data_IF_380311234770
#
_entry.id   IF_380311234770
#
_cell.length_a   1.000
_cell.length_b   1.000
_cell.length_c   1.000
_cell.angle_alpha   90.00
_cell.angle_beta   90.00
_cell.angle_gamma   90.00
#
_symmetry.space_group_name_H-M   'P 1'
#
loop_
_entity.id
_entity.type
_entity.pdbx_description
1 polymer ?
#
# COMPACT_ATOMS: atom_id res chain seq x y z
N UNK A 1 -19.43 36.37 6.94
CA UNK A 1 -18.32 35.03 7.62
C UNK A 1 -18.49 34.19 6.27
N UNK A 2 -17.26 33.56 5.84
CA UNK A 2 -17.15 32.25 4.77
C UNK A 2 -15.65 32.25 5.09
N UNK A 3 -15.73 31.64 6.23
CA UNK A 3 -13.83 31.14 6.50
C UNK A 3 -14.07 29.63 6.47
N UNK A 4 -14.15 28.92 5.63
CA UNK A 4 -12.86 27.42 5.53
C UNK A 4 -12.22 27.16 4.74
N UNK A 5 -10.81 27.58 4.80
CA UNK A 5 -9.83 27.64 3.92
C UNK A 5 -9.00 25.73 4.35
N UNK A 6 -10.02 24.69 3.93
CA UNK A 6 -9.66 23.45 4.70
C UNK A 6 -8.89 22.43 3.73
N UNK A 7 -9.21 22.73 2.32
CA UNK A 7 -8.01 22.01 1.63
C UNK A 7 -6.59 22.50 1.38
N UNK A 8 -6.21 22.29 2.99
CA UNK A 8 -4.69 23.44 2.99
C UNK A 8 -3.46 22.38 2.88
N UNK A 9 -2.24 22.42 2.37
CA UNK A 9 -1.17 21.39 2.36
C UNK A 9 -0.96 20.75 3.51
N UNK A 10 -1.55 21.26 5.02
CA UNK A 10 -1.04 20.77 6.22
C UNK A 10 -2.21 19.93 6.49
N UNK A 11 -3.60 20.26 5.99
CA UNK A 11 -4.84 19.57 6.54
C UNK A 11 -4.49 18.56 5.57
N UNK A 12 -4.36 18.40 3.76
CA UNK A 12 -4.48 16.79 3.19
C UNK A 12 -3.06 15.98 3.54
N UNK A 13 -1.98 16.97 4.30
CA UNK A 13 -1.00 15.97 4.81
C UNK A 13 -1.02 15.22 6.27
N UNK A 14 -1.70 15.88 7.07
CA UNK A 14 -2.22 15.74 8.57
C UNK A 14 -2.95 14.28 8.31
N UNK A 15 -4.26 14.42 7.29
CA UNK A 15 -4.95 13.56 7.00
C UNK A 15 -4.23 11.95 6.54
N UNK A 16 -3.07 12.19 5.08
CA UNK A 16 -2.46 10.89 4.99
C UNK A 16 -1.40 10.49 5.89
N UNK A 17 -0.84 11.43 6.72
CA UNK A 17 -0.68 10.57 8.05
C UNK A 17 -0.95 10.20 8.89
N UNK A 18 -2.34 10.33 9.49
CA UNK A 18 -2.94 9.65 10.13
C UNK A 18 -3.71 8.07 9.48
N UNK A 19 -3.54 8.12 7.84
CA UNK A 19 -4.39 7.62 7.02
C UNK A 19 -2.80 6.22 7.49
N UNK A 20 -1.52 6.33 7.42
CA UNK A 20 0.03 5.67 7.40
C UNK A 20 -0.13 5.06 9.04
N UNK A 21 -0.34 5.76 9.28
CA UNK A 21 0.01 5.63 11.02
C UNK A 21 -1.35 4.49 11.66
N UNK A 22 -2.57 4.40 10.73
CA UNK A 22 -3.24 3.59 11.52
C UNK A 22 -3.15 2.46 10.17
N UNK A 23 -2.99 1.96 9.12
CA UNK A 23 -2.06 1.62 8.39
C UNK A 23 -1.16 0.06 8.76
N UNK A 24 -0.30 1.17 9.47
CA UNK A 24 0.81 0.99 10.00
C UNK A 24 0.48 -0.34 11.17
N UNK A 25 -0.15 0.28 12.04
CA UNK A 25 -0.70 -0.36 13.10
C UNK A 25 -1.68 -1.73 12.86
N UNK A 26 -2.38 -1.88 11.57
CA UNK A 26 -2.91 -3.21 11.01
C UNK A 26 -1.44 -4.15 11.16
N UNK A 27 -0.44 -3.65 11.03
CA UNK A 27 0.89 -4.49 10.79
C UNK A 27 1.28 -4.83 12.21
N UNK A 28 1.40 -3.88 12.93
CA UNK A 28 1.88 -4.54 14.58
C UNK A 28 3.01 -3.06 14.89
N UNK A 29 2.18 -2.21 13.56
CA UNK A 29 3.49 -1.32 14.66
C UNK A 29 2.72 -0.40 15.80
N UNK A 30 3.49 0.00 16.83
CA UNK A 30 2.61 1.16 18.32
C UNK A 30 2.28 2.32 18.07
N UNK A 31 1.42 2.51 16.53
CA UNK A 31 0.79 3.85 16.57
C UNK A 31 -0.59 3.50 16.94
N UNK A 32 -0.70 4.65 17.80
CA UNK A 32 -2.20 5.52 18.21
C UNK A 32 -3.34 5.82 17.62
N UNK A 33 -2.86 5.76 16.06
CA UNK A 33 -3.75 6.24 15.52
C UNK A 33 -5.20 5.16 15.05
N UNK A 34 -6.07 5.88 14.96
CA UNK A 34 -7.37 4.81 14.78
C UNK A 34 -8.06 5.49 13.51
N UNK A 35 -8.41 4.91 12.17
CA UNK A 35 -9.23 5.32 11.76
C UNK A 35 -10.90 4.49 11.80
N UNK A 36 -11.51 5.15 12.15
CA UNK A 36 -12.92 4.69 12.02
C UNK A 36 -13.75 3.92 10.82
N UNK A 37 -14.62 3.05 11.17
CA UNK A 37 -15.06 1.80 10.02
C UNK A 37 -14.43 0.59 10.12
N UNK A 38 -14.87 -0.25 9.41
CA UNK A 38 -14.53 -1.55 9.14
C UNK A 38 -13.24 -1.75 8.03
N UNK A 39 -12.57 -2.47 8.94
CA UNK A 39 -10.90 -2.80 8.45
C UNK A 39 -10.93 -3.67 7.31
N UNK A 40 -11.42 -3.34 6.28
CA UNK A 40 -11.95 -4.18 4.79
C UNK A 40 -11.24 -3.72 3.63
N UNK A 41 -10.10 -2.80 3.94
CA UNK A 41 -9.32 -2.57 2.79
C UNK A 41 -8.13 -3.39 3.22
N UNK A 42 -7.26 -4.38 1.78
CA UNK A 42 -5.84 -5.10 1.80
C UNK A 42 -5.35 -3.31 1.96
N UNK A 43 -3.68 -3.87 2.46
CA UNK A 43 -3.23 -2.83 2.85
C UNK A 43 -2.05 -3.44 1.69
N UNK A 44 -1.49 -2.74 0.55
CA UNK A 44 -0.01 -3.07 0.26
C UNK A 44 1.18 -2.79 0.55
N UNK A 45 1.94 -3.07 1.59
CA UNK A 45 2.93 -2.90 2.61
C UNK A 45 4.01 -2.60 1.83
N UNK A 46 4.30 -2.54 0.46
CA UNK A 46 4.99 -1.80 -0.41
C UNK A 46 4.87 -0.55 -0.67
N UNK A 47 3.42 -0.34 -1.23
CA UNK A 47 3.03 1.35 -1.19
C UNK A 47 2.84 1.87 0.13
N UNK A 48 2.78 1.33 1.15
CA UNK A 48 2.90 1.97 2.75
C UNK A 48 4.19 2.05 2.75
N UNK A 49 5.18 1.70 2.97
CA UNK A 49 6.48 1.77 3.29
C UNK A 49 7.37 3.07 2.41
N UNK A 50 6.72 2.69 0.37
CA UNK A 50 7.29 3.91 -0.27
C UNK A 50 6.32 5.23 0.11
N UNK A 51 5.81 4.95 0.13
CA UNK A 51 4.42 6.38 0.95
C UNK A 51 5.11 7.07 2.50
N UNK A 52 5.32 6.23 3.44
CA UNK A 52 5.74 6.39 4.40
C UNK A 52 7.22 7.64 4.38
N UNK A 53 8.13 6.85 3.50
CA UNK A 53 9.55 7.46 2.90
C UNK A 53 9.63 9.31 3.02
N UNK A 54 8.55 9.56 2.31
CA UNK A 54 7.85 10.88 1.92
C UNK A 54 8.21 11.90 3.28
N UNK A 55 7.97 11.12 4.42
CA UNK A 55 7.38 11.59 5.86
C UNK A 55 8.95 11.56 6.74
N UNK A 56 9.28 10.85 6.48
CA UNK A 56 10.13 9.84 7.75
C UNK A 56 11.14 11.39 7.76
N UNK A 57 11.74 12.29 7.22
CA UNK A 57 12.88 13.03 7.62
C UNK A 57 11.52 14.22 8.57
N UNK A 58 10.28 14.59 8.62
CA UNK A 58 9.58 15.34 9.18
C UNK A 58 8.74 14.20 10.51
N UNK A 59 8.90 13.29 10.62
CA UNK A 59 7.96 12.54 11.30
C UNK A 59 8.82 11.30 12.36
N UNK A 60 9.96 11.98 12.99
CA UNK A 60 10.69 10.68 13.77
C UNK A 60 9.62 9.02 14.49
N UNK A 61 8.66 9.70 14.95
CA UNK A 61 7.90 8.16 15.11
C UNK A 61 7.48 7.27 13.54
N UNK A 62 7.23 7.94 12.99
CA UNK A 62 6.93 7.17 11.33
C UNK A 62 8.14 7.01 11.07
N UNK A 63 9.16 7.41 10.99
CA UNK A 63 10.45 6.77 10.69
C UNK A 63 11.23 5.20 11.65
N UNK A 64 10.93 5.73 12.71
CA UNK A 64 11.53 4.70 14.01
C UNK A 64 10.26 3.07 13.89
N UNK A 65 8.96 3.67 13.84
CA UNK A 65 8.18 2.37 13.36
C UNK A 65 8.41 1.66 12.15
N UNK A 66 8.23 2.72 10.93
CA UNK A 66 8.30 1.94 9.67
C UNK A 66 9.95 1.17 9.91
N UNK A 67 11.00 1.60 10.33
CA UNK A 67 12.78 0.79 10.38
C UNK A 67 12.59 -0.29 11.26
N UNK A 68 11.64 -0.23 12.05
CA UNK A 68 11.71 -1.50 13.23
C UNK A 68 10.94 -2.61 12.66
N UNK A 69 9.79 -2.04 12.12
CA UNK A 69 8.70 -3.10 11.37
C UNK A 69 9.43 -3.76 9.93
N UNK A 70 10.19 -3.38 9.40
CA UNK A 70 10.72 -3.75 7.80
C UNK A 70 12.64 -4.53 8.35
N UNK A 71 13.06 -4.01 9.43
CA UNK A 71 13.83 -5.11 10.17
C UNK A 71 13.34 -6.11 10.34
N UNK A 72 12.23 -6.10 11.22
CA UNK A 72 11.79 -7.40 11.67
C UNK A 72 10.87 -8.68 10.65
N UNK A 73 10.33 -7.90 9.08
CA UNK A 73 9.44 -8.55 8.21
C UNK A 73 10.41 -8.31 6.80
N UNK A 74 11.73 -8.44 7.24
CA UNK A 74 12.40 -8.66 5.51
C UNK A 74 12.28 -8.83 4.91
N UNK A 75 11.98 -10.41 5.09
CA UNK A 75 11.59 -11.35 4.09
C UNK A 75 10.18 -11.38 3.16
N UNK A 76 9.32 -10.48 4.21
CA UNK A 76 7.80 -10.27 3.41
C UNK A 76 7.90 -9.09 2.88
N UNK A 77 8.89 -8.45 2.49
CA UNK A 77 8.59 -7.09 1.20
C UNK A 77 9.26 -7.64 0.28
N UNK A 78 8.36 -7.10 -0.65
CA UNK A 78 8.92 -7.04 -2.14
C UNK A 78 10.32 -6.20 -2.50
N UNK A 79 10.90 -6.37 -2.24
CA UNK A 79 12.40 -5.86 -2.81
C UNK A 79 12.58 -5.46 -4.25
N UNK A 80 12.45 -6.64 -4.86
CA UNK A 80 12.09 -5.84 -6.24
C UNK A 80 11.12 -4.71 -6.93
N UNK A 81 9.89 -4.93 -6.26
CA UNK A 81 8.92 -3.45 -6.11
C UNK A 81 9.72 -2.55 -5.85
N UNK A 82 9.93 -2.61 -4.85
CA UNK A 82 10.42 -1.10 -4.35
C UNK A 82 11.87 -0.98 -4.85
N UNK A 83 12.25 -1.52 -5.44
CA UNK A 83 13.97 -1.10 -6.28
C UNK A 83 13.53 -0.79 -8.05
N UNK A 84 12.01 -1.20 -8.13
CA UNK A 84 11.33 -0.86 -9.40
C UNK A 84 10.93 0.65 -9.41
N UNK A 85 9.90 1.12 -8.40
CA UNK A 85 10.10 1.99 -7.62
C UNK A 85 10.85 3.64 -7.39
N UNK A 86 11.69 2.82 -7.24
CA UNK A 86 12.89 4.16 -6.63
C UNK A 86 13.46 4.11 -7.85
N UNK A 87 13.88 2.73 -8.94
CA UNK A 87 14.12 3.57 -10.31
C UNK A 87 13.65 4.40 -11.10
N UNK A 88 11.99 4.45 -10.86
CA UNK A 88 10.83 4.75 -11.80
C UNK A 88 10.78 6.58 -11.03
N UNK A 89 11.17 6.32 -9.84
CA UNK A 89 11.38 7.66 -9.05
C UNK A 89 12.80 8.57 -9.32
N UNK A 90 12.86 9.27 -10.42
CA UNK A 90 14.32 9.62 -10.99
C UNK A 90 14.51 11.08 -9.76
N UNK A 91 15.30 11.36 -9.23
CA UNK A 91 15.67 12.46 -8.11
C UNK A 91 14.64 12.67 -7.12
N UNK A 92 14.29 11.91 -6.64
CA UNK A 92 13.10 11.27 -5.78
C UNK A 92 14.14 11.30 -4.11
N UNK A 93 14.13 12.13 -3.20
CA UNK A 93 14.41 11.41 -1.84
C UNK A 93 13.92 10.08 -1.29
N UNK A 94 12.76 10.08 -1.52
CA UNK A 94 12.47 8.18 -1.11
C UNK A 94 13.43 7.01 -1.44
N UNK A 95 14.08 7.11 -2.91
CA UNK A 95 15.01 6.46 -3.32
C UNK A 95 15.88 6.45 -2.42
N UNK A 96 16.87 7.21 -1.87
CA UNK A 96 18.00 7.45 -1.27
C UNK A 96 17.40 6.84 -0.03
N UNK A 97 16.57 7.16 0.56
CA UNK A 97 15.44 6.46 2.02
C UNK A 97 15.86 5.14 1.72
N UNK A 98 15.13 4.51 1.09
CA UNK A 98 15.13 2.89 0.40
C UNK A 98 15.99 2.59 0.45
N UNK A 99 17.21 3.11 0.03
CA UNK A 99 18.54 2.43 -0.21
C UNK A 99 19.21 2.75 1.13
N UNK A 100 19.32 4.14 2.06
CA UNK A 100 20.00 3.87 3.37
C UNK A 100 18.93 2.71 3.97
N UNK A 101 17.58 2.93 4.17
CA UNK A 101 17.12 1.04 4.98
C UNK A 101 17.70 -0.06 4.56
N UNK A 102 18.40 0.11 3.23
CA UNK A 102 18.73 -1.51 2.21
C UNK A 102 20.09 -1.93 3.19
N UNK A 103 20.84 -1.15 2.93
CA UNK A 103 22.38 -0.67 3.50
C UNK A 103 22.40 -0.90 4.90
N UNK A 104 21.92 -0.24 5.68
CA UNK A 104 21.53 -0.62 7.35
C UNK A 104 21.00 -1.78 7.87
N UNK A 105 20.47 -2.42 6.81
CA UNK A 105 20.14 -3.97 7.70
C UNK A 105 20.90 -4.63 7.49
N UNK A 106 21.60 -5.50 8.15
CA UNK A 106 22.92 -6.42 8.82
C UNK A 106 22.98 -6.97 7.06
N UNK A 107 23.94 -6.82 6.57
CA UNK A 107 24.24 -7.40 5.08
C UNK A 107 24.63 -8.89 5.81
N UNK A 108 23.96 -9.84 4.84
CA UNK A 108 24.45 -11.31 5.10
C UNK A 108 25.98 -11.14 4.70
N UNK A 109 26.67 -10.33 5.23
CA UNK A 109 28.34 -10.68 4.92
C UNK A 109 28.75 -12.07 4.97
N UNK A 110 29.07 -12.93 3.98
CA UNK A 110 29.32 -14.09 4.06
C UNK A 110 30.29 -15.03 5.10
N UNK A 111 29.52 -15.69 6.25
CA UNK A 111 29.88 -16.74 7.58
C UNK A 111 30.75 -16.99 6.94
N UNK A 112 32.29 -15.73 7.45
CA UNK A 112 32.93 -17.22 7.31
C UNK A 112 33.16 -17.85 8.62
N UNK A 113 33.10 -18.87 8.47
CA UNK A 113 32.51 -20.77 9.04
C UNK A 113 33.49 -20.89 10.39
N UNK A 114 33.38 -19.49 11.17
CA UNK A 114 33.85 -19.57 12.60
C UNK A 114 32.69 -20.26 13.42
N UNK A 115 32.67 -21.25 14.11
CA UNK A 115 31.52 -21.90 14.82
C UNK A 115 31.64 -20.96 16.20
N UNK A 116 30.89 -20.00 16.54
CA UNK A 116 30.30 -19.61 17.61
C UNK A 116 28.68 -19.21 17.66
N UNK A 117 28.55 -20.56 18.70
CA UNK A 117 27.08 -20.34 18.81
C UNK A 117 26.38 -18.98 19.56
N UNK A 118 25.77 -17.96 18.15
CA UNK A 118 25.33 -16.99 18.95
C UNK A 118 23.71 -17.59 18.96
N UNK A 119 23.60 -17.54 20.03
CA UNK A 119 22.11 -17.57 20.73
C UNK A 119 21.54 -16.53 19.65
N UNK A 120 20.39 -16.82 18.56
CA UNK A 120 19.32 -16.62 18.20
C UNK A 120 18.78 -15.53 19.20
N UNK A 121 19.30 -14.55 19.11
CA UNK A 121 17.95 -13.59 19.69
C UNK A 121 16.56 -13.32 18.63
N UNK A 122 15.42 -14.36 19.71
CA UNK A 122 14.30 -14.07 19.02
C UNK A 122 14.06 -12.77 18.98
N UNK A 123 14.30 -11.89 18.02
CA UNK A 123 13.51 -10.73 17.89
C UNK A 123 12.19 -10.92 17.77
N UNK A 124 11.84 -10.83 18.55
CA UNK A 124 9.88 -10.73 18.84
C UNK A 124 9.66 -9.80 17.35
N UNK A 125 8.29 -10.79 16.78
CA UNK A 125 7.41 -10.21 16.06
C UNK A 125 6.90 -9.28 16.21
N UNK A 126 7.37 -7.66 15.65
CA UNK A 126 6.75 -6.37 16.00
C UNK A 126 5.06 -6.63 15.81
N UNK A 127 4.49 -6.47 17.32
CA UNK A 127 3.17 -6.88 17.32
C UNK A 127 2.14 -7.47 17.03
N UNK A 128 1.08 -8.53 17.41
CA UNK A 128 0.28 -9.49 17.04
C UNK A 128 -0.28 -8.11 15.44
N UNK A 129 -0.05 -9.03 14.58
CA UNK A 129 -1.41 -8.20 13.64
C UNK A 129 -2.47 -8.36 13.24
N UNK A 130 -3.51 -7.47 12.81
CA UNK A 130 -4.69 -7.44 13.09
C UNK A 130 -5.09 -8.60 12.24
N UNK A 131 -6.09 -9.54 12.91
CA UNK A 131 -7.13 -10.67 11.93
C UNK A 131 -8.36 -10.03 10.87
N UNK A 132 -7.97 -9.77 9.58
CA UNK A 132 -8.85 -9.22 8.84
C UNK A 132 -8.01 -9.10 7.58
N UNK A 133 -8.80 -8.33 6.42
CA UNK A 133 -8.14 -8.18 5.43
C UNK A 133 -7.38 -7.41 4.78
N UNK A 134 -7.01 -6.14 6.18
CA UNK A 134 -5.92 -5.33 6.06
C UNK A 134 -4.67 -6.28 5.90
N UNK A 135 -4.22 -7.54 6.39
CA UNK A 135 -2.82 -7.97 6.34
C UNK A 135 -3.26 -9.16 5.55
N UNK A 136 -3.85 -9.33 4.56
CA UNK A 136 -4.33 -10.38 3.21
C UNK A 136 -3.51 -10.95 2.35
N UNK A 137 -2.64 -10.08 2.15
CA UNK A 137 -1.33 -9.44 1.49
C UNK A 137 0.00 -10.27 1.88
N UNK A 138 0.10 -10.33 3.03
CA UNK A 138 1.01 -10.46 3.84
C UNK A 138 0.85 -12.29 4.85
N UNK A 139 -0.61 -12.65 4.72
CA UNK A 139 -0.81 -13.94 4.70
C UNK A 139 -0.61 -14.70 3.62
N UNK A 140 -0.73 -14.02 2.23
CA UNK A 140 -1.10 -14.56 0.91
C UNK A 140 0.73 -14.79 0.59
N UNK A 141 1.30 -14.00 0.92
CA UNK A 141 2.87 -13.78 0.76
C UNK A 141 3.16 -15.54 1.44
N UNK A 142 3.24 -15.80 2.63
CA UNK A 142 3.34 -16.64 3.75
C UNK A 142 3.03 -18.22 2.96
N UNK A 143 1.48 -17.78 2.25
CA UNK A 143 1.24 -18.98 1.74
C UNK A 143 1.83 -19.39 0.28
N UNK A 144 1.77 -18.65 -0.54
CA UNK A 144 2.31 -18.46 -1.80
C UNK A 144 3.52 -17.80 -2.53
N UNK A 145 4.27 -17.25 -1.16
CA UNK A 145 5.71 -16.95 -1.25
C UNK A 145 5.59 -15.24 -1.64
N UNK A 146 6.40 -14.71 -1.80
CA UNK A 146 6.60 -13.38 -2.10
C UNK A 146 6.59 -12.85 -3.67
N UNK A 147 5.94 -13.14 -4.63
CA UNK A 147 5.87 -12.69 -5.87
C UNK A 147 4.41 -13.03 -6.52
N UNK A 148 3.87 -12.26 -7.45
CA UNK A 148 2.71 -11.64 -8.19
C UNK A 148 1.74 -12.50 -7.93
N UNK A 149 1.50 -13.75 -7.69
CA UNK A 149 0.61 -15.00 -7.20
C UNK A 149 -0.06 -14.39 -5.77
N UNK A 150 0.80 -14.07 -5.04
CA UNK A 150 0.41 -13.69 -3.91
C UNK A 150 -0.44 -12.11 -3.61
N UNK A 151 -0.10 -11.61 -4.89
CA UNK A 151 -1.22 -10.17 -5.20
C UNK A 151 -2.50 -10.98 -5.78
N UNK A 152 -2.27 -11.21 -7.13
CA UNK A 152 -3.28 -11.78 -7.67
C UNK A 152 -4.83 -12.72 -6.94
N UNK A 153 -4.35 -13.18 -5.86
CA UNK A 153 -5.80 -13.73 -5.14
C UNK A 153 -5.94 -13.20 -4.45
N UNK A 154 -5.60 -11.86 -3.79
CA UNK A 154 -5.73 -11.15 -3.15
C UNK A 154 -6.62 -10.19 -4.08
N UNK A 155 -6.55 -9.55 -4.91
CA UNK A 155 -7.72 -9.43 -5.82
C UNK A 155 -8.56 -10.28 -6.73
N UNK A 156 -8.79 -11.59 -6.84
CA UNK A 156 -9.37 -12.43 -7.14
C UNK A 156 -10.34 -12.67 -5.71
N UNK A 157 -10.08 -12.19 -4.96
CA UNK A 157 -11.20 -12.66 -3.44
C UNK A 157 -11.75 -11.03 -3.74
N UNK A 158 -11.26 -10.34 -3.46
CA UNK A 158 -12.10 -9.05 -3.41
C UNK A 158 -12.71 -8.57 -4.59
N UNK A 159 -12.82 -9.25 -5.42
CA UNK A 159 -13.42 -8.71 -7.27
C UNK A 159 -14.10 -10.48 -7.31
N UNK A 160 -15.19 -10.63 -6.81
CA UNK A 160 -15.92 -12.29 -7.01
C UNK A 160 -16.20 -11.75 -8.89
N UNK A 161 -16.22 -10.99 -9.19
CA UNK A 161 -16.73 -10.95 -10.92
C UNK A 161 -15.62 -11.07 -11.47
N UNK A 162 -14.32 -10.95 -10.88
CA UNK A 162 -13.18 -11.19 -11.56
C UNK A 162 -12.48 -9.97 -11.84
N UNK A 163 -11.55 -9.91 -12.20
CA UNK A 163 -10.27 -8.65 -12.54
C UNK A 163 -10.01 -8.98 -14.22
N UNK A 164 -9.50 -7.79 -14.28
CA UNK A 164 -8.53 -8.08 -15.78
C UNK A 164 -7.36 -7.76 -15.13
N UNK A 165 -6.16 -8.26 -16.01
CA UNK A 165 -4.97 -8.84 -15.81
C UNK A 165 -4.16 -7.76 -15.91
N UNK A 166 -4.41 -6.75 -16.54
CA UNK A 166 -4.02 -5.25 -16.78
C UNK A 166 -4.18 -4.45 -15.54
N UNK A 167 -5.46 -4.59 -15.00
CA UNK A 167 -5.34 -3.55 -13.82
C UNK A 167 -4.56 -4.51 -12.58
N UNK A 168 -4.29 -5.51 -12.51
CA UNK A 168 -3.84 -6.36 -11.09
C UNK A 168 -2.03 -5.66 -11.39
N UNK A 169 -1.78 -5.63 -13.09
CA UNK A 169 -0.31 -5.41 -13.54
C UNK A 169 -0.36 -4.03 -12.98
N UNK A 170 -1.43 -3.30 -13.22
CA UNK A 170 -0.88 -1.42 -13.03
C UNK A 170 -0.99 -1.50 -11.28
N UNK A 171 -1.97 -1.77 -10.18
CA UNK A 171 -1.96 -1.58 -9.08
C UNK A 171 -0.59 -1.90 -8.57
N UNK A 172 -0.02 -3.40 -8.95
CA UNK A 172 1.09 -3.90 -8.51
C UNK A 172 2.16 -3.70 -9.00
N UNK A 173 2.27 -2.81 -9.90
CA UNK A 173 3.60 -2.50 -10.30
C UNK A 173 4.21 -3.90 -11.29
N UNK A 174 4.09 -5.18 -11.23
CA UNK A 174 4.26 -6.51 -11.91
C UNK A 174 4.24 -6.25 -13.22
N UNK A 175 4.56 -6.93 -14.19
CA UNK A 175 4.64 -7.36 -15.59
C UNK A 175 3.42 -7.32 -16.17
N UNK A 176 2.89 -7.45 -17.17
CA UNK A 176 1.22 -7.70 -17.47
C UNK A 176 1.73 -9.48 -17.95
N UNK A 177 2.64 -9.54 -18.51
CA UNK A 177 3.32 -11.09 -18.90
C UNK A 177 3.63 -12.33 -17.13
N UNK A 178 3.95 -11.37 -16.64
CA UNK A 178 4.05 -12.28 -15.25
C UNK A 178 2.68 -12.56 -14.77
N UNK A 179 1.98 -11.70 -14.34
CA UNK A 179 0.12 -11.68 -14.14
C UNK A 179 -0.30 -12.83 -15.02
N UNK A 180 -0.61 -12.44 -16.24
CA UNK A 180 -0.73 -13.35 -17.38
C UNK A 180 -0.18 -14.97 -17.63
N UNK A 181 0.82 -15.00 -16.95
CA UNK A 181 1.58 -16.34 -16.59
C UNK A 181 1.04 -17.09 -15.13
N UNK A 182 0.84 -16.25 -14.41
CA UNK A 182 0.33 -16.62 -13.35
C UNK A 182 -1.24 -17.33 -13.30
N UNK A 183 -1.48 -16.40 -13.97
CA UNK A 183 -3.27 -16.68 -14.32
C UNK A 183 -3.23 -17.84 -14.66
N UNK A 184 -2.78 -17.85 -16.17
CA UNK A 184 -3.46 -19.62 -17.30
C UNK A 184 -2.43 -20.47 -16.74
N UNK A 185 -1.52 -20.52 -15.76
CA UNK A 185 -1.12 -21.42 -14.84
C UNK A 185 -2.55 -21.74 -13.78
N UNK A 186 -3.19 -20.63 -12.78
CA UNK A 186 -3.87 -21.34 -12.30
C UNK A 186 -5.28 -21.62 -13.12
N UNK A 187 -5.52 -21.19 -14.51
CA UNK A 187 -6.91 -21.56 -15.22
C UNK A 187 -6.55 -23.55 -15.70
N UNK A 188 -5.18 -23.67 -15.92
CA UNK A 188 -4.89 -25.19 -16.41
C UNK A 188 -4.83 -25.83 -15.02
N UNK A 189 -4.62 -25.56 -13.63
CA UNK A 189 -5.13 -26.00 -12.22
C UNK A 189 -6.05 -26.16 -11.83
N UNK A 190 -7.08 -25.45 -12.56
CA UNK A 190 -8.48 -25.42 -12.60
C UNK A 190 -9.47 -24.44 -11.19
N UNK A 191 -7.79 -23.87 -10.95
CA UNK A 191 -7.86 -22.71 -10.11
C UNK A 191 -9.06 -21.30 -9.97
N UNK A 192 -8.69 -21.03 -11.30
CA UNK A 192 -9.19 -19.80 -11.78
C UNK A 192 -10.00 -20.38 -12.90
N UNK A 193 -10.48 -19.06 -13.99
CA UNK A 193 -11.15 -18.95 -15.31
C UNK A 193 -11.11 -17.59 -15.84
N UNK A 194 -10.39 -17.55 -17.31
CA UNK A 194 -10.48 -16.70 -17.77
C UNK A 194 -11.41 -16.61 -18.96
N UNK A 195 -12.85 -15.68 -18.70
CA UNK A 195 -13.65 -15.34 -19.19
C UNK A 195 -13.72 -13.99 -19.88
N UNK A 196 -13.86 -13.91 -21.11
CA UNK A 196 -13.88 -12.13 -21.53
C UNK A 196 -13.20 -11.20 -21.18
N UNK A 197 -12.02 -11.67 -21.09
CA UNK A 197 -10.87 -10.96 -20.67
C UNK A 197 -10.93 -10.18 -19.34
N UNK A 198 -11.77 -11.46 -18.43
CA UNK A 198 -11.14 -11.72 -16.94
C UNK A 198 -11.44 -12.70 -16.15
N UNK A 199 -10.42 -12.49 -15.16
CA UNK A 199 -9.95 -13.54 -14.56
C UNK A 199 -10.40 -13.79 -13.19
N UNK A 200 -11.51 -14.71 -13.06
CA UNK A 200 -12.22 -15.31 -11.83
C UNK A 200 -11.82 -16.25 -10.77
N UNK A 201 -11.97 -16.47 -9.96
CA UNK A 201 -11.52 -17.82 -8.81
C UNK A 201 -12.64 -18.53 -9.58
N UNK A 202 -12.36 -20.02 -9.38
CA UNK A 202 -13.70 -20.98 -9.48
C UNK A 202 -14.22 -21.01 -8.49
N UNK A 203 -13.50 -21.55 -6.80
CA UNK A 203 -14.25 -21.24 -5.84
C UNK A 203 -13.33 -20.56 -4.76
N UNK A 204 -13.31 -19.65 -4.34
CA UNK A 204 -12.95 -18.35 -3.00
C UNK A 204 -12.98 -19.07 -2.17
N UNK A 205 -13.64 -20.24 -1.59
CA UNK A 205 -13.92 -20.66 -0.83
C UNK A 205 -12.32 -21.48 0.27
N UNK A 206 -11.79 -22.13 -0.35
CA UNK A 206 -10.48 -23.09 0.34
C UNK A 206 -8.84 -22.09 0.29
N UNK A 207 -9.58 -20.73 -0.65
CA UNK A 207 -8.34 -19.61 -0.43
C UNK A 207 -9.07 -18.28 0.87
N UNK A 208 -10.07 -18.40 1.00
CA UNK A 208 -10.57 -17.16 2.07
C UNK A 208 -10.61 -18.48 3.72
N UNK A 209 -10.71 -19.71 3.21
CA UNK A 209 -10.27 -20.44 4.65
C UNK A 209 -8.61 -20.72 4.81
N UNK A 210 -7.71 -20.61 3.68
CA UNK A 210 -6.35 -20.31 4.11
C UNK A 210 -6.12 -19.37 4.51
N UNK A 211 -6.13 -18.16 3.94
CA UNK A 211 -5.62 -16.84 3.83
C UNK A 211 -6.76 -16.19 5.25
N UNK A 212 -7.35 -16.96 5.80
CA UNK A 212 -8.31 -16.44 7.23
C UNK A 212 -8.96 -15.24 7.05
N UNK A 213 -10.01 -14.79 6.14
CA UNK A 213 -11.15 -13.94 5.93
C UNK A 213 -11.87 -14.20 4.92
N UNK A 214 -12.86 -13.64 4.88
CA UNK A 214 -14.28 -13.57 4.34
C UNK A 214 -14.21 -12.53 2.79
N UNK A 215 -14.39 -13.22 1.57
CA UNK A 215 -14.21 -12.28 0.48
C UNK A 215 -15.31 -11.18 0.48
N UNK A 216 -16.54 -11.54 1.07
CA UNK A 216 -17.78 -9.86 0.94
C UNK A 216 -16.70 -8.87 1.90
N UNK A 217 -15.84 -9.01 2.37
CA UNK A 217 -15.10 -8.48 3.49
C UNK A 217 -13.72 -7.90 3.13
N UNK A 218 -13.35 -8.59 1.98
CA UNK A 218 -12.56 -7.93 0.97
C UNK A 218 -12.47 -6.71 0.42
N UNK A 219 -11.45 -6.02 0.21
CA UNK A 219 -11.80 -4.82 -0.35
C UNK A 219 -10.53 -4.02 -0.96
N UNK A 220 -10.18 -4.07 -2.27
CA UNK A 220 -8.56 -4.05 -2.98
C UNK A 220 -8.83 -2.46 -3.42
N UNK A 221 -8.01 -1.43 -2.90
CA UNK A 221 -7.80 -0.69 -3.62
C UNK A 221 -6.30 -0.46 -4.21
N UNK A 222 -6.35 0.33 -5.06
CA UNK A 222 -4.75 0.63 -5.54
C UNK A 222 -4.60 1.57 -5.20
N UNK A 223 -3.63 1.23 -3.82
CA UNK A 223 -3.12 1.94 -2.89
C UNK A 223 -1.62 3.05 -3.66
N UNK A 224 -1.40 2.30 -5.09
CA UNK A 224 -0.33 2.97 -5.76
C UNK A 224 -0.77 4.19 -6.26
N UNK A 225 -1.72 4.43 -6.77
CA UNK A 225 -2.64 5.31 -7.26
C UNK A 225 -2.99 6.45 -6.05
N UNK A 226 -3.43 5.65 -5.53
CA UNK A 226 -4.01 6.62 -4.48
C UNK A 226 -2.63 7.20 -3.19
N UNK A 227 -1.52 6.98 -3.43
CA UNK A 227 -0.76 7.56 -2.84
C UNK A 227 0.21 8.38 -3.29
N UNK A 228 0.40 7.86 -5.29
CA UNK A 228 1.25 8.66 -5.33
C UNK A 228 0.07 10.20 -5.84
N UNK A 229 -1.14 10.41 -6.21
CA UNK A 229 -2.11 11.48 -6.45
C UNK A 229 -2.15 11.96 -4.67
N UNK A 230 -2.07 11.15 -3.74
CA UNK A 230 -1.71 11.94 -2.42
C UNK A 230 -1.25 12.78 -2.31
N UNK A 231 0.76 12.56 -2.53
CA UNK A 231 2.09 13.19 -2.16
C UNK A 231 2.44 14.07 -4.06
N UNK A 232 2.07 13.70 -4.63
CA UNK A 232 1.55 14.52 -6.16
C UNK A 232 0.80 15.87 -5.68
N UNK A 233 -0.24 15.92 -4.93
CA UNK A 233 -1.12 16.64 -4.58
C UNK A 233 -0.14 17.66 -3.56
N UNK A 234 0.44 17.24 -2.05
CA UNK A 234 0.92 17.58 -0.99
C UNK A 234 1.99 18.39 -1.50
N UNK A 235 3.01 17.92 -2.25
CA UNK A 235 4.28 18.77 -2.98
C UNK A 235 3.74 19.67 -3.88
N UNK A 236 2.35 19.61 -4.70
CA UNK A 236 2.03 21.00 -4.98
C UNK A 236 1.50 21.87 -4.43
N UNK A 237 0.90 21.64 -3.19
CA UNK A 237 0.05 22.92 -3.00
C UNK A 237 1.13 23.11 -1.76
N UNK A 238 2.23 22.81 -1.51
CA UNK A 238 3.09 23.06 -0.79
C UNK A 238 4.38 23.82 -1.56
N UNK A 239 4.25 23.58 -3.01
CA UNK A 239 5.04 24.53 -4.22
C UNK A 239 4.13 25.78 -4.27
N UNK A 240 2.61 25.45 -4.76
CA UNK A 240 1.57 26.82 -4.52
C UNK A 240 2.10 27.71 -3.65
N UNK A 241 1.77 27.31 -2.09
CA UNK A 241 1.73 27.86 -0.84
C UNK A 241 3.63 28.85 -0.84
N UNK A 242 4.80 28.48 -1.56
CA UNK A 242 5.97 28.78 -1.40
C UNK A 242 6.14 29.78 -2.48
N UNK A 243 5.06 30.04 -3.37
CA UNK A 243 4.89 30.99 -4.33
C UNK A 243 3.98 31.74 -3.96
N UNK A 244 3.13 31.51 -3.19
CA UNK A 244 1.98 32.80 -2.55
C UNK A 244 0.66 32.62 -3.74
N UNK A 245 0.63 31.72 -4.12
CA UNK A 245 -0.61 31.67 -4.86
C UNK A 245 -1.73 31.06 -3.81
N UNK A 246 -2.92 31.39 -4.46
CA UNK A 246 -4.30 32.02 -3.84
C UNK A 246 -4.93 30.38 -4.04
N UNK A 247 -5.54 29.97 -3.08
CA UNK A 247 -6.43 28.11 -3.04
C UNK A 247 -7.16 28.48 -4.26
N UNK A 248 -7.76 29.61 -5.02
CA UNK A 248 -8.57 29.51 -6.22
C UNK A 248 -7.98 29.86 -7.51
N UNK A 249 -6.07 29.81 -6.84
CA UNK A 249 -5.75 29.70 -8.09
C UNK A 249 -5.89 28.77 -9.15
N UNK A 250 -5.97 28.37 -11.05
CA UNK A 250 -5.96 27.51 -11.44
C UNK A 250 -5.32 26.70 -11.49
N UNK A 251 -3.93 26.30 -11.11
CA UNK A 251 -3.04 25.56 -10.73
C UNK A 251 -3.60 24.52 -9.87
N UNK A 252 -4.44 25.23 -8.74
CA UNK A 252 -4.25 24.76 -7.58
C UNK A 252 -5.87 23.40 -7.49
N UNK A 253 -6.49 24.75 -8.27
CA UNK A 253 -7.86 23.86 -8.54
C UNK A 253 -7.99 22.80 -9.32
N UNK A 254 -6.91 22.63 -10.70
CA UNK A 254 -6.65 21.46 -10.91
C UNK A 254 -5.56 20.35 -10.88
N UNK A 255 -5.01 20.54 -9.62
CA UNK A 255 -4.23 19.49 -9.21
C UNK A 255 -5.27 18.64 -8.23
N UNK A 256 -5.78 19.74 -7.63
CA UNK A 256 -7.40 19.06 -6.99
C UNK A 256 -7.84 18.13 -7.30
N UNK A 257 -8.24 18.44 -8.65
CA UNK A 257 -9.10 17.55 -9.65
C UNK A 257 -8.80 16.43 -10.17
N UNK A 258 -7.36 16.76 -10.15
CA UNK A 258 -6.58 15.51 -10.61
C UNK A 258 -6.49 14.56 -9.65
N UNK A 259 -6.28 15.07 -8.32
CA UNK A 259 -5.77 13.94 -7.54
C UNK A 259 -7.22 13.07 -7.31
N UNK A 260 -8.37 13.97 -7.19
CA UNK A 260 -9.98 13.63 -6.75
C UNK A 260 -9.85 12.59 -7.68
N UNK A 261 -9.65 12.65 -9.18
CA UNK A 261 -10.10 11.52 -9.93
C UNK A 261 -9.26 10.58 -9.79
N UNK A 262 -7.92 10.36 -9.68
CA UNK A 262 -6.98 9.54 -9.45
C UNK A 262 -7.67 8.07 -7.95
N UNK A 263 -7.95 9.43 -7.28
CA UNK A 263 -8.47 8.60 -6.06
C UNK A 263 -9.46 8.01 -6.19
N UNK A 264 -10.91 9.02 -7.14
CA UNK A 264 -12.63 7.91 -7.90
C UNK A 264 -11.96 6.75 -8.51
N UNK A 265 -11.17 6.81 -9.14
CA UNK A 265 -10.48 5.41 -10.12
C UNK A 265 -9.35 4.71 -9.24
N UNK A 266 -8.97 5.04 -8.36
CA UNK A 266 -8.03 4.03 -7.44
C UNK A 266 -9.37 3.05 -6.46
N UNK A 267 -10.01 4.13 -6.01
CA UNK A 267 -11.22 2.92 -5.54
C UNK A 267 -12.30 1.44 -5.94
N UNK A 268 -11.84 1.60 -7.26
CA UNK A 268 -12.08 0.35 -8.31
C UNK A 268 -13.97 0.04 -8.65
N UNK A 269 -14.78 1.73 -8.09
CA UNK A 269 -15.84 1.52 -7.85
C UNK A 269 -16.44 1.05 -6.18
N UNK A 270 -15.96 0.84 -5.53
CA UNK A 270 -15.82 -0.22 -3.79
C UNK A 270 -16.86 1.41 -3.54
N UNK A 271 -17.88 0.87 -2.19
CA UNK A 271 -18.45 1.94 -1.63
C UNK A 271 -17.71 2.57 -0.75
N UNK A 272 -17.71 3.89 -0.61
CA UNK A 272 -16.83 4.85 0.52
C UNK A 272 -17.17 4.04 1.85
N UNK A 273 -18.10 3.66 2.37
CA UNK A 273 -18.48 2.93 3.93
C UNK A 273 -17.16 1.65 3.55
N UNK A 274 -16.84 1.03 3.05
CA UNK A 274 -16.30 0.04 2.53
C UNK A 274 -14.77 0.36 2.85
N UNK A 275 -14.48 1.97 1.93
CA UNK A 275 -12.70 1.93 2.21
C UNK A 275 -12.60 2.98 2.99
N UNK A 276 -12.80 3.22 4.25
CA UNK A 276 -12.98 4.10 5.25
C UNK A 276 -11.29 5.05 5.11
N UNK A 277 -9.97 4.19 5.10
CA UNK A 277 -8.90 5.25 4.43
C UNK A 277 -8.93 6.07 3.59
N UNK A 278 -9.14 5.27 2.38
CA UNK A 278 -9.31 5.78 1.44
C UNK A 278 -10.44 6.92 1.09
N UNK A 279 -11.63 6.87 1.54
CA UNK A 279 -12.61 7.74 1.74
C UNK A 279 -11.69 8.77 2.47
N UNK A 280 -11.33 8.82 3.42
CA UNK A 280 -10.68 10.15 4.65
C UNK A 280 -9.93 11.00 3.52
N UNK A 281 -9.04 10.21 2.53
CA UNK A 281 -7.97 11.10 2.07
C UNK A 281 -8.88 11.61 1.20
N UNK A 282 -9.95 11.28 0.51
CA UNK A 282 -11.03 11.75 -0.69
C UNK A 282 -11.54 12.87 -0.25
N UNK A 283 -11.72 12.57 1.20
CA UNK A 283 -12.67 13.67 1.72
C UNK A 283 -12.00 15.15 2.27
N UNK A 284 -10.82 15.00 2.93
CA UNK A 284 -9.81 15.98 2.65
C UNK A 284 -9.04 16.56 1.46
N UNK A 285 -9.76 16.22 0.35
CA UNK A 285 -9.33 16.83 -1.08
C UNK A 285 -10.62 17.90 -0.79
N UNK A 286 -11.68 17.40 -0.50
CA UNK A 286 -12.90 18.36 -0.35
C UNK A 286 -13.26 19.15 0.11
N UNK A 287 -12.33 19.23 1.17
CA UNK A 287 -12.49 20.09 2.39
C UNK A 287 -13.49 19.99 3.21
N UNK A 288 -14.18 19.07 3.18
CA UNK A 288 -14.80 18.27 4.24
C UNK A 288 -14.44 17.58 5.64
#
# INVERSE_FOLDING_TARGET
MKTSPTTSETGVRAVLLDVLHAQWREFGVPFNAILPGAKLEVIDPEELLWCSLEFTSQEPRLAEGVRAWVTANRTRINRQRLNTLARTAVNDQRSELWQALEDAAPSGAKAKKTKTTTKKTKTKPLGNRADGPSTLLLRSRDALGNDCRSFLIAHLIGNPRGVRLRDVSKATGYSYRSISEAATSWERAGVSRIKHGYCVLVNPAPWCELLNCTAAKVVVVDWHATYQASIELVRTLAKARALGFSPDHPLVISAIRTADAALEIAAGGADRSRTPAHSRLRDALAGE
#
